data_IF_470358763880
#
_entry.id   IF_470358763880
#
_cell.length_a   1.000
_cell.length_b   1.000
_cell.length_c   1.000
_cell.angle_alpha   90.00
_cell.angle_beta   90.00
_cell.angle_gamma   90.00
#
_symmetry.space_group_name_H-M   'P 1'
#
loop_
_entity.id
_entity.type
_entity.pdbx_description
1 polymer ?
#
# COMPACT_ATOMS: atom_id res chain seq x y z
N UNK A 1 11.08 -19.08 11.16
CA UNK A 1 10.67 -17.68 11.66
C UNK A 1 9.81 -17.00 10.54
N UNK A 2 8.49 -17.19 10.42
CA UNK A 2 7.97 -17.40 9.31
C UNK A 2 7.62 -15.68 8.28
N UNK A 3 7.24 -16.40 7.20
CA UNK A 3 7.47 -14.81 5.98
C UNK A 3 5.60 -14.02 6.32
N UNK A 4 6.06 -13.24 6.79
CA UNK A 4 4.98 -11.77 7.62
C UNK A 4 4.66 -11.34 6.49
N UNK A 5 5.36 -10.70 5.07
CA UNK A 5 5.39 -9.96 4.26
C UNK A 5 4.95 -10.78 3.06
N UNK A 6 4.80 -11.94 2.68
CA UNK A 6 4.50 -13.39 1.75
C UNK A 6 2.87 -13.05 1.56
N UNK A 7 2.47 -12.83 2.65
CA UNK A 7 0.56 -12.86 2.79
C UNK A 7 -0.23 -11.69 2.64
N UNK A 8 0.40 -10.66 2.71
CA UNK A 8 -0.34 -9.05 2.64
C UNK A 8 -0.55 -9.16 1.17
N UNK A 9 0.54 -9.32 0.01
CA UNK A 9 0.51 -8.94 -0.98
C UNK A 9 0.24 -10.21 -2.18
N UNK A 10 -0.97 -11.42 -1.96
CA UNK A 10 -1.72 -12.05 -2.49
C UNK A 10 -2.67 -11.23 -3.81
N UNK A 11 -2.24 -11.20 -4.85
CA UNK A 11 -3.20 -10.48 -6.09
C UNK A 11 -4.48 -10.17 -5.37
N UNK A 12 -5.17 -11.65 -5.32
CA UNK A 12 -6.65 -11.51 -4.92
C UNK A 12 -7.18 -10.67 -3.72
N UNK A 13 -6.08 -10.27 -3.03
CA UNK A 13 -6.39 -9.76 -1.48
C UNK A 13 -6.15 -8.09 -2.11
N UNK A 14 -5.00 -7.68 -2.73
CA UNK A 14 -5.24 -6.21 -3.49
C UNK A 14 -5.98 -5.84 -4.56
N UNK A 15 -6.65 -6.48 -5.16
CA UNK A 15 -7.79 -6.27 -6.13
C UNK A 15 -9.20 -6.57 -5.07
N UNK A 16 -9.54 -7.03 -4.30
CA UNK A 16 -10.41 -6.90 -3.42
C UNK A 16 -10.52 -5.76 -2.27
N UNK A 17 -9.46 -5.21 -1.92
CA UNK A 17 -8.95 -3.99 -1.49
C UNK A 17 -9.38 -2.68 -2.37
N UNK A 18 -9.08 -3.45 -3.56
CA UNK A 18 -9.18 -1.99 -4.70
C UNK A 18 -10.56 -1.59 -4.90
N UNK A 19 -11.20 -2.92 -4.82
CA UNK A 19 -13.19 -2.53 -5.31
C UNK A 19 -13.70 -2.12 -4.35
N UNK A 20 -13.22 -2.80 -2.91
CA UNK A 20 -13.58 -1.57 -2.16
C UNK A 20 -13.91 -0.37 -1.84
N UNK A 21 -12.21 0.03 -1.77
CA UNK A 21 -12.63 1.55 -1.98
C UNK A 21 -12.53 2.50 -3.33
N UNK A 22 -12.67 1.69 -4.40
CA UNK A 22 -13.22 1.95 -5.37
C UNK A 22 -14.82 2.63 -5.36
N UNK A 23 -15.18 1.50 -4.70
CA UNK A 23 -16.83 1.59 -4.35
C UNK A 23 -17.39 2.80 -3.46
N UNK A 24 -16.11 2.89 -2.24
CA UNK A 24 -16.30 4.04 -1.59
C UNK A 24 -15.96 5.39 -2.14
N UNK A 25 -14.92 5.71 -2.49
CA UNK A 25 -14.50 6.83 -3.66
C UNK A 25 -15.50 7.17 -4.49
N UNK A 26 -16.33 6.42 -5.23
CA UNK A 26 -17.60 6.68 -6.29
C UNK A 26 -18.42 7.03 -5.09
N UNK A 27 -19.51 6.61 -4.11
CA UNK A 27 -20.00 6.72 -3.13
C UNK A 27 -19.90 8.15 -2.50
N UNK A 28 -18.70 8.80 -2.60
CA UNK A 28 -18.13 10.08 -1.74
C UNK A 28 -18.02 10.73 -2.47
N UNK A 29 -17.09 10.58 -3.79
CA UNK A 29 -17.06 12.18 -4.54
C UNK A 29 -18.29 11.62 -5.73
N UNK A 30 -18.55 13.12 -5.98
CA UNK A 30 -19.35 12.96 -7.12
C UNK A 30 -18.92 13.24 -8.26
N UNK A 31 -18.63 12.82 -9.89
CA UNK A 31 -18.30 12.89 -10.77
C UNK A 31 -17.13 11.59 -11.28
N UNK A 32 -17.28 11.00 -10.20
CA UNK A 32 -15.89 9.96 -10.67
C UNK A 32 -16.21 8.45 -10.97
N UNK A 33 -15.98 8.11 -12.04
CA UNK A 33 -16.21 6.65 -12.25
C UNK A 33 -15.55 5.78 -11.60
N UNK A 34 -16.14 4.70 -11.84
CA UNK A 34 -15.72 3.50 -11.21
C UNK A 34 -14.42 2.75 -11.73
N UNK A 35 -13.60 3.10 -12.83
CA UNK A 35 -12.50 2.93 -13.69
C UNK A 35 -11.76 3.51 -13.09
N UNK A 36 -11.73 5.30 -12.84
CA UNK A 36 -10.90 6.26 -12.70
C UNK A 36 -10.53 5.92 -10.97
N UNK A 37 -11.79 5.67 -10.14
CA UNK A 37 -11.82 5.53 -8.55
C UNK A 37 -10.76 3.82 -8.61
N UNK A 38 -11.04 2.95 -9.07
CA UNK A 38 -10.10 1.94 -9.40
C UNK A 38 -8.47 2.12 -9.20
N UNK A 39 -8.43 3.04 -10.51
CA UNK A 39 -6.64 3.42 -10.87
C UNK A 39 -6.27 4.12 -9.52
N UNK A 40 -7.17 5.35 -9.20
CA UNK A 40 -6.92 6.17 -8.37
C UNK A 40 -6.60 5.72 -6.45
N UNK A 41 -7.60 4.33 -6.37
CA UNK A 41 -6.87 3.51 -5.13
C UNK A 41 -5.36 2.84 -5.57
N UNK A 42 -5.31 2.31 -7.07
CA UNK A 42 -3.98 1.43 -7.35
C UNK A 42 -2.78 2.56 -6.22
N UNK A 43 -2.44 3.78 -7.68
CA UNK A 43 -1.38 4.80 -7.29
C UNK A 43 -1.81 5.40 -5.78
N UNK A 44 -2.42 5.43 -5.36
CA UNK A 44 -2.85 5.51 -3.55
C UNK A 44 -2.04 4.29 -3.12
N UNK A 45 -2.28 2.82 -2.77
CA UNK A 45 -1.52 1.71 -2.54
C UNK A 45 -0.30 2.18 -2.51
N UNK A 46 0.32 2.15 -4.19
CA UNK A 46 1.22 1.94 -4.75
C UNK A 46 2.71 2.99 -4.19
N UNK A 47 1.91 4.10 -4.08
CA UNK A 47 2.85 5.25 -3.12
C UNK A 47 2.83 4.83 -1.98
N UNK A 48 1.45 4.40 -1.45
CA UNK A 48 1.44 3.98 0.69
C UNK A 48 2.99 2.86 0.36
N UNK A 49 2.94 2.32 -0.55
CA UNK A 49 4.37 0.60 -0.33
C UNK A 49 5.80 1.15 -0.52
N UNK A 50 5.93 2.33 -1.59
CA UNK A 50 7.17 3.07 -1.51
C UNK A 50 7.51 4.02 -0.72
N UNK A 51 6.41 4.67 0.29
CA UNK A 51 6.75 5.44 1.52
C UNK A 51 7.47 4.49 2.59
N UNK A 52 6.26 3.47 2.59
CA UNK A 52 6.54 2.07 3.46
C UNK A 52 7.92 1.93 3.58
N UNK A 53 8.77 1.10 2.43
CA UNK A 53 9.81 0.61 1.91
C UNK A 53 10.92 1.61 2.33
N UNK A 54 10.65 3.12 2.20
CA UNK A 54 11.61 3.74 2.31
C UNK A 54 11.91 3.80 3.85
N UNK A 55 10.41 4.16 4.49
CA UNK A 55 10.86 4.47 6.47
C UNK A 55 11.45 2.93 6.68
N UNK A 56 11.17 1.88 6.17
CA UNK A 56 11.63 0.06 6.84
C UNK A 56 13.29 0.55 6.65
N UNK A 57 13.49 1.21 5.21
CA UNK A 57 14.59 1.39 4.91
C UNK A 57 15.97 2.38 5.94
N UNK A 58 15.24 3.21 6.35
CA UNK A 58 15.90 4.41 7.46
C UNK A 58 15.72 3.96 8.70
N UNK A 59 14.76 3.00 9.30
CA UNK A 59 14.86 2.11 10.46
C UNK A 59 15.96 1.12 10.55
N UNK A 60 16.67 0.81 9.48
CA UNK A 60 17.41 -1.01 9.56
C UNK A 60 19.21 0.07 9.24
N UNK A 61 19.13 1.44 8.70
CA UNK A 61 19.74 2.31 8.84
C UNK A 61 20.68 2.59 9.93
N UNK A 62 19.66 3.03 11.27
CA UNK A 62 19.85 3.65 12.28
C UNK A 62 20.20 2.40 13.04
N UNK A 63 19.77 1.18 13.34
CA UNK A 63 20.54 0.09 13.89
C UNK A 63 21.28 -0.41 13.53
N UNK A 64 21.81 -0.23 12.19
CA UNK A 64 23.10 -0.88 12.01
C UNK A 64 24.13 0.25 12.28
N UNK A 65 23.81 1.68 12.50
CA UNK A 65 24.50 2.91 13.01
C UNK A 65 24.95 2.69 15.08
N UNK A 66 23.94 2.30 15.13
CA UNK A 66 23.84 1.84 16.70
C UNK A 66 24.37 0.56 17.41
N UNK A 67 24.97 -0.50 15.99
CA UNK A 67 25.64 -2.21 16.01
C UNK A 67 27.18 -1.23 15.87
N UNK A 68 27.38 -0.29 15.40
CA UNK A 68 29.36 -0.05 14.87
C UNK A 68 29.39 0.69 16.15
N UNK A 69 29.04 1.38 17.12
CA UNK A 69 29.30 2.33 18.32
C UNK A 69 29.15 1.12 19.94
#
# INVERSE_FOLDING_TARGET
>A
MGDFIGWVDSPGHIESFVDEWARTLVRRADGLTEDEARQLVREIYAAARTNAVGRYEEEVAVREAEREE
#
